data_IF_696575383052
#
_entry.id   IF_696575383052
#
_cell.length_a   1.000
_cell.length_b   1.000
_cell.length_c   1.000
_cell.angle_alpha   90.00
_cell.angle_beta   90.00
_cell.angle_gamma   90.00
#
_symmetry.space_group_name_H-M   'P 1'
#
loop_
_entity.id
_entity.type
_entity.pdbx_description
1 polymer ?
#
# COMPACT_ATOMS: atom_id res chain seq x y z
N UNK A 1 4.12 -12.67 -20.22
CA UNK A 1 4.64 -13.57 -18.75
C UNK A 1 3.36 -13.38 -18.18
N UNK A 2 2.61 -14.40 -17.78
CA UNK A 2 1.87 -14.49 -16.97
C UNK A 2 1.83 -14.21 -15.10
N UNK A 3 0.94 -12.96 -14.86
CA UNK A 3 1.14 -12.39 -13.30
C UNK A 3 1.17 -13.41 -12.76
N UNK A 4 1.15 -14.20 -12.93
CA UNK A 4 1.35 -15.76 -11.43
C UNK A 4 2.86 -16.09 -11.89
N UNK A 5 3.59 -16.41 -12.61
CA UNK A 5 4.88 -16.21 -13.09
C UNK A 5 5.59 -15.25 -12.86
N UNK A 6 5.71 -14.23 -12.59
CA UNK A 6 6.14 -13.47 -12.35
C UNK A 6 6.21 -12.95 -10.60
N UNK A 7 5.07 -13.09 -10.13
CA UNK A 7 5.10 -13.16 -8.83
C UNK A 7 5.77 -14.52 -8.10
N UNK A 8 5.43 -15.48 -8.57
CA UNK A 8 6.26 -16.77 -8.07
C UNK A 8 8.33 -16.37 -7.85
N UNK A 9 8.45 -15.80 -8.94
CA UNK A 9 9.90 -15.21 -9.20
C UNK A 9 10.29 -14.19 -8.28
N UNK A 10 9.48 -13.59 -8.05
CA UNK A 10 9.51 -12.29 -6.56
C UNK A 10 9.41 -13.19 -5.36
N UNK A 11 8.56 -13.83 -5.08
CA UNK A 11 8.47 -14.33 -4.24
C UNK A 11 10.14 -15.28 -3.84
N UNK A 12 10.45 -16.10 -4.54
CA UNK A 12 11.61 -17.10 -4.56
C UNK A 12 13.27 -15.78 -4.65
N UNK A 13 12.79 -14.52 -5.10
CA UNK A 13 13.98 -14.20 -5.40
C UNK A 13 14.54 -13.50 -3.67
N UNK A 14 12.89 -12.62 -3.22
CA UNK A 14 13.01 -12.22 -2.11
C UNK A 14 13.44 -13.27 -1.06
N UNK A 15 12.30 -14.28 -0.52
CA UNK A 15 12.85 -15.56 0.25
C UNK A 15 13.85 -16.14 0.55
N UNK A 16 14.35 -16.39 -0.81
CA UNK A 16 16.04 -16.58 -1.19
C UNK A 16 17.79 -15.23 -0.28
N UNK A 17 16.92 -14.08 -0.22
CA UNK A 17 17.71 -13.11 0.18
C UNK A 17 17.31 -12.75 1.86
N UNK A 18 16.19 -13.07 2.48
CA UNK A 18 16.03 -12.51 3.90
C UNK A 18 16.75 -12.07 4.49
N UNK A 19 17.68 -12.65 5.00
CA UNK A 19 18.85 -12.70 5.82
C UNK A 19 19.45 -11.87 5.93
N UNK A 20 19.89 -10.98 4.28
CA UNK A 20 20.54 -9.47 4.10
C UNK A 20 19.81 -8.77 3.71
N UNK A 21 18.76 -8.54 3.77
CA UNK A 21 17.29 -7.75 4.16
C UNK A 21 17.47 -6.86 5.73
N UNK A 22 17.47 -8.27 6.23
CA UNK A 22 17.34 -7.46 8.23
C UNK A 22 18.74 -7.39 8.54
N UNK A 23 19.66 -7.96 7.88
CA UNK A 23 21.40 -7.80 8.99
C UNK A 23 22.12 -6.77 7.80
N UNK A 24 21.09 -6.24 7.39
CA UNK A 24 21.79 -4.18 6.21
C UNK A 24 21.68 -3.09 7.05
N UNK A 25 23.45 -3.30 7.37
CA UNK A 25 23.48 -1.88 7.85
C UNK A 25 22.70 -0.52 7.56
N UNK A 26 22.78 -0.22 5.94
CA UNK A 26 22.39 0.81 4.98
C UNK A 26 20.81 1.19 5.57
N UNK A 27 19.88 0.09 6.18
CA UNK A 27 18.37 -0.30 6.63
C UNK A 27 18.53 0.42 7.99
N UNK A 28 19.42 -0.04 8.43
CA UNK A 28 19.40 -0.26 10.00
C UNK A 28 19.66 0.87 10.63
N UNK A 29 20.26 2.06 10.03
CA UNK A 29 20.80 3.14 10.78
C UNK A 29 20.57 4.54 9.74
N UNK A 30 19.85 4.49 8.86
CA UNK A 30 19.58 5.54 7.95
C UNK A 30 18.76 6.58 8.62
N UNK A 31 19.09 7.90 8.46
CA UNK A 31 18.22 9.20 9.16
C UNK A 31 16.93 9.34 8.40
N UNK A 32 16.72 8.37 7.55
CA UNK A 32 15.26 8.07 6.87
C UNK A 32 14.58 7.78 8.05
N UNK A 33 14.68 6.81 8.65
CA UNK A 33 14.21 6.51 10.22
C UNK A 33 13.33 7.48 11.18
N UNK A 34 14.34 8.20 11.76
CA UNK A 34 13.84 9.23 12.47
C UNK A 34 12.86 10.06 11.62
N UNK A 35 13.08 10.57 10.24
CA UNK A 35 12.17 11.61 9.47
C UNK A 35 11.35 10.54 9.93
N UNK A 36 10.74 9.24 9.38
CA UNK A 36 9.21 8.72 9.72
C UNK A 36 8.69 9.14 10.95
N UNK A 37 9.44 9.02 12.18
CA UNK A 37 8.55 9.36 13.23
C UNK A 37 8.79 10.67 13.70
N UNK A 38 9.60 11.40 13.28
CA UNK A 38 9.29 12.70 13.13
C UNK A 38 8.32 13.86 12.80
N UNK A 39 7.97 13.29 11.25
CA UNK A 39 6.40 13.53 10.17
C UNK A 39 5.73 12.95 10.34
N UNK A 40 5.43 11.71 11.29
CA UNK A 40 4.29 11.14 11.64
C UNK A 40 3.50 10.94 12.38
N UNK A 41 4.71 11.97 13.85
CA UNK A 41 4.37 12.39 15.43
C UNK A 41 3.04 11.15 16.27
N UNK A 42 4.05 9.89 16.20
CA UNK A 42 2.74 8.87 16.34
C UNK A 42 2.16 8.72 18.04
N UNK A 43 0.87 8.54 18.16
CA UNK A 43 0.69 8.28 19.18
C UNK A 43 0.47 7.18 19.81
N UNK A 44 0.53 6.93 21.38
CA UNK A 44 0.62 5.52 22.04
C UNK A 44 -0.69 4.55 21.22
N UNK A 45 -1.93 5.56 21.12
CA UNK A 45 -2.92 4.72 20.62
C UNK A 45 -3.31 4.22 19.42
N UNK A 46 -1.87 4.35 18.16
CA UNK A 46 -2.76 3.91 17.04
C UNK A 46 -2.01 2.52 16.86
N UNK A 47 -2.76 1.97 15.69
CA UNK A 47 -2.71 1.01 15.33
C UNK A 47 -1.80 1.23 13.36
N UNK A 48 -0.82 0.49 13.30
CA UNK A 48 0.50 0.53 12.63
C UNK A 48 -0.08 -0.72 11.25
N UNK A 49 -0.31 -0.03 10.07
CA UNK A 49 0.16 -1.25 9.28
C UNK A 49 1.69 -1.12 8.19
N UNK A 50 2.50 -1.55 8.50
CA UNK A 50 3.55 -1.67 7.39
C UNK A 50 3.71 -3.30 6.41
N UNK A 51 3.41 -2.50 5.42
CA UNK A 51 3.06 -3.19 4.21
C UNK A 51 4.87 -3.52 3.23
N UNK A 52 5.07 -4.55 3.03
CA UNK A 52 6.11 -4.87 2.53
C UNK A 52 7.68 -4.43 3.23
N UNK A 53 6.99 -4.78 4.41
CA UNK A 53 7.84 -4.51 5.68
C UNK A 53 9.35 -5.37 5.68
N UNK A 54 10.10 -6.41 4.47
CA UNK A 54 11.03 -6.62 4.31
C UNK A 54 11.74 -6.73 5.64
N UNK A 55 13.10 -6.73 6.12
CA UNK A 55 13.67 -6.67 7.54
C UNK A 55 13.15 -6.08 8.15
N UNK A 56 11.85 -5.14 8.78
CA UNK A 56 11.01 -4.86 9.98
C UNK A 56 12.30 -3.68 10.36
N UNK A 57 12.85 -2.65 9.67
CA UNK A 57 13.31 -1.77 10.09
C UNK A 57 11.93 -0.49 10.45
N UNK A 58 11.56 -0.15 9.45
CA UNK A 58 10.04 1.02 9.52
C UNK A 58 9.41 0.30 10.99
N UNK A 59 8.38 -1.09 10.70
CA UNK A 59 8.19 -1.61 11.89
C UNK A 59 8.88 -0.94 13.45
N UNK A 60 10.05 -1.82 13.53
CA UNK A 60 11.13 -0.95 14.68
C UNK A 60 11.03 -0.01 15.22
N UNK A 61 11.35 0.75 14.08
CA UNK A 61 11.04 2.37 14.30
C UNK A 61 9.94 2.85 15.18
N UNK A 62 8.55 2.47 14.47
CA UNK A 62 7.16 2.75 15.34
C UNK A 62 7.06 2.05 16.06
N UNK A 63 7.80 0.91 16.22
CA UNK A 63 6.85 0.27 17.74
C UNK A 63 7.20 0.87 18.66
N UNK A 64 7.73 1.62 19.37
CA UNK A 64 8.42 2.21 20.73
C UNK A 64 6.78 2.99 20.24
N UNK A 65 6.67 3.68 19.99
CA UNK A 65 5.31 4.77 20.10
C UNK A 65 3.58 4.44 19.82
N UNK A 66 3.55 3.06 19.52
CA UNK A 66 2.13 3.18 19.17
C UNK A 66 2.07 1.70 19.86
N UNK A 67 0.23 1.56 19.73
CA UNK A 67 -0.08 0.31 20.08
C UNK A 67 0.42 -1.08 20.03
N UNK A 68 0.34 -1.02 18.43
CA UNK A 68 0.27 -2.38 17.63
C UNK A 68 0.76 -2.01 16.25
N UNK A 69 1.07 -3.25 16.10
CA UNK A 69 1.88 -3.09 14.16
C UNK A 69 1.75 -4.22 13.89
N UNK A 70 1.56 -4.14 12.40
CA UNK A 70 0.83 -5.23 11.74
C UNK A 70 2.25 -5.25 10.53
N UNK A 71 3.37 -5.92 10.36
CA UNK A 71 4.22 -5.84 9.68
C UNK A 71 3.81 -7.01 8.61
N UNK A 72 3.41 -6.61 7.45
CA UNK A 72 2.86 -7.29 5.97
C UNK A 72 4.19 -7.93 5.25
N UNK A 73 4.27 -9.03 4.35
CA UNK A 73 5.17 -9.47 3.04
C UNK A 73 4.80 -10.51 2.66
N UNK A 74 4.85 -10.65 1.37
CA UNK A 74 4.54 -11.15 0.42
C UNK A 74 5.25 -13.25 0.55
N UNK A 75 6.31 -12.88 1.71
CA UNK A 75 6.92 -14.58 1.69
C UNK A 75 6.74 -14.55 3.13
N UNK A 76 6.73 -15.52 3.75
CA UNK A 76 6.61 -16.56 4.98
C UNK A 76 8.14 -16.56 5.39
N UNK A 77 9.21 -16.43 4.41
CA UNK A 77 10.46 -16.77 5.06
C UNK A 77 11.11 -15.08 5.27
N UNK A 78 10.38 -14.08 4.55
CA UNK A 78 10.95 -12.56 5.06
C UNK A 78 10.19 -12.50 6.72
N UNK A 79 9.28 -12.87 7.04
CA UNK A 79 8.35 -12.65 8.02
C UNK A 79 8.85 -13.40 8.68
N UNK A 80 9.57 -14.85 8.80
CA UNK A 80 9.77 -15.73 10.05
C UNK A 80 11.41 -14.94 10.14
N UNK A 81 11.98 -14.66 9.04
CA UNK A 81 13.36 -13.73 9.45
C UNK A 81 13.55 -12.78 10.56
N UNK A 82 12.39 -11.27 10.04
CA UNK A 82 12.30 -10.70 10.30
C UNK A 82 11.85 -10.45 11.64
N UNK A 83 10.68 -11.32 12.12
CA UNK A 83 10.06 -12.07 13.69
C UNK A 83 11.27 -12.06 14.53
N UNK A 84 12.64 -13.34 14.41
CA UNK A 84 13.40 -13.43 14.67
C UNK A 84 14.73 -12.21 15.47
N UNK A 85 14.64 -11.06 14.42
CA UNK A 85 15.04 -9.80 15.14
C UNK A 85 14.32 -8.67 16.23
N UNK A 86 13.17 -8.78 15.61
CA UNK A 86 12.40 -8.04 16.47
C UNK A 86 11.65 -8.58 17.77
N UNK A 87 12.04 -9.71 18.78
CA UNK A 87 11.20 -10.40 19.40
C UNK A 87 11.42 -9.46 20.63
N UNK A 88 12.08 -8.70 20.69
CA UNK A 88 11.77 -7.54 21.74
C UNK A 88 10.47 -6.72 21.61
N UNK A 89 9.45 -6.65 20.85
CA UNK A 89 8.65 -6.30 20.61
C UNK A 89 7.25 -7.29 20.50
N UNK A 90 6.39 -7.20 21.31
CA UNK A 90 5.53 -8.50 21.61
C UNK A 90 4.41 -8.00 20.85
N UNK A 91 4.13 -6.50 20.39
CA UNK A 91 3.00 -6.23 19.67
C UNK A 91 3.21 -5.58 18.15
N UNK A 92 3.97 -6.31 18.01
CA UNK A 92 4.10 -6.58 16.24
C UNK A 92 3.82 -7.73 15.72
N UNK A 93 3.06 -7.96 14.96
CA UNK A 93 2.11 -9.03 14.39
C UNK A 93 2.80 -9.48 12.92
N UNK A 94 2.56 -10.68 12.64
CA UNK A 94 3.37 -10.89 11.08
C UNK A 94 2.47 -11.37 9.90
N UNK A 95 1.92 -10.59 8.86
CA UNK A 95 0.79 -11.35 8.45
C UNK A 95 1.61 -11.65 6.99
N UNK A 96 1.09 -13.01 6.58
CA UNK A 96 1.18 -13.16 4.78
C UNK A 96 0.11 -11.96 4.30
N UNK A 97 0.68 -11.10 3.45
CA UNK A 97 0.08 -10.50 2.63
C UNK A 97 0.11 -10.25 0.91
N UNK A 98 -0.24 -10.44 0.16
CA UNK A 98 -0.04 -9.23 -0.86
C UNK A 98 -0.04 -8.04 -1.12
N UNK A 99 0.52 -7.15 -1.11
CA UNK A 99 0.16 -5.99 -1.25
C UNK A 99 -1.01 -5.52 -2.47
N UNK A 100 -0.69 -6.19 -3.67
CA UNK A 100 -1.50 -6.47 -4.47
C UNK A 100 -3.37 -6.58 -4.43
N UNK A 101 -3.06 -7.50 -3.48
CA UNK A 101 -4.67 -8.05 -2.60
C UNK A 101 -4.89 -7.25 -2.05
N UNK A 102 -4.58 -6.06 -1.35
CA UNK A 102 -4.82 -5.22 -0.43
C UNK A 102 -5.70 -4.02 -1.21
N UNK A 103 -6.07 -4.41 -2.59
CA UNK A 103 -6.49 -3.30 -3.92
C UNK A 103 -8.23 -3.06 -2.26
N UNK A 104 -8.29 -2.00 -2.31
CA UNK A 104 -9.28 -1.00 -2.13
C UNK A 104 -10.19 -0.44 -3.02
N UNK A 105 -11.21 -0.93 -4.01
CA UNK A 105 -11.37 0.19 -4.83
C UNK A 105 -12.97 0.90 -4.01
N UNK A 106 -12.50 2.14 -4.31
CA UNK A 106 -13.70 3.36 -3.82
C UNK A 106 -14.11 3.81 -4.91
N UNK A 107 -15.87 3.45 -4.74
CA UNK A 107 -16.38 3.97 -5.76
C UNK A 107 -16.77 5.38 -5.54
N UNK A 108 -16.61 6.19 -6.89
CA UNK A 108 -16.65 8.05 -6.66
C UNK A 108 -18.02 8.21 -7.69
N UNK A 109 -18.95 8.96 -7.38
CA UNK A 109 -19.86 9.92 -8.65
C UNK A 109 -18.74 10.48 -9.56
N UNK A 110 -18.65 9.89 -10.78
CA UNK A 110 -17.59 10.44 -12.10
C UNK A 110 -17.59 12.10 -12.19
N UNK A 111 -19.04 12.74 -12.55
CA UNK A 111 -18.66 14.15 -12.49
C UNK A 111 -17.78 14.85 -11.17
N UNK A 112 -18.15 14.54 -10.17
CA UNK A 112 -17.92 15.24 -9.03
C UNK A 112 -16.19 14.91 -9.08
N UNK A 113 -15.52 13.49 -8.89
CA UNK A 113 -14.28 13.11 -9.29
C UNK A 113 -13.53 14.05 -10.28
N UNK A 114 -13.99 13.90 -11.69
CA UNK A 114 -13.63 14.84 -12.59
C UNK A 114 -12.96 16.29 -12.45
N UNK A 115 -14.08 16.63 -11.57
CA UNK A 115 -14.18 18.35 -11.41
C UNK A 115 -12.97 18.27 -9.92
N UNK A 116 -13.06 17.53 -9.16
CA UNK A 116 -12.17 17.48 -8.06
C UNK A 116 -10.79 16.52 -8.76
N UNK A 117 -10.19 16.08 -9.75
CA UNK A 117 -9.08 15.56 -10.02
C UNK A 117 -8.15 16.72 -11.21
N UNK A 118 -9.04 17.58 -11.77
CA UNK A 118 -8.43 18.62 -12.75
C UNK A 118 -8.30 20.14 -12.91
N UNK A 119 -7.62 20.44 -13.32
CA UNK A 119 -7.52 22.38 -13.10
C UNK A 119 -8.25 23.07 -13.92
N UNK A 120 -8.86 22.75 -14.96
CA UNK A 120 -9.89 23.22 -16.15
C UNK A 120 -11.05 23.10 -16.55
N UNK A 121 -11.78 23.92 -17.01
CA UNK A 121 -12.82 23.13 -17.83
C UNK A 121 -12.56 22.27 -19.37
N UNK A 122 -11.58 22.67 -19.48
CA UNK A 122 -10.96 21.93 -20.83
C UNK A 122 -10.15 20.50 -20.16
N UNK A 123 -9.68 20.62 -19.48
CA UNK A 123 -9.16 19.26 -18.81
C UNK A 123 -10.48 17.91 -18.46
N UNK A 124 -11.39 18.54 -18.01
CA UNK A 124 -12.90 17.55 -17.28
C UNK A 124 -13.09 17.28 -18.81
N UNK A 125 -13.24 17.90 -19.90
CA UNK A 125 -13.65 17.36 -21.11
C UNK A 125 -12.86 16.87 -21.63
N UNK A 126 -11.57 16.84 -21.73
CA UNK A 126 -10.73 16.16 -22.07
C UNK A 126 -10.80 14.50 -21.24
N UNK A 127 -10.57 14.45 -20.17
CA UNK A 127 -11.05 13.27 -19.48
C UNK A 127 -12.23 12.74 -19.71
N UNK A 128 -13.50 13.22 -19.57
CA UNK A 128 -14.73 12.73 -20.14
C UNK A 128 -14.76 11.99 -21.18
N UNK A 129 -14.43 12.53 -22.04
CA UNK A 129 -14.07 11.93 -23.51
C UNK A 129 -12.95 10.73 -23.84
N UNK A 130 -12.09 10.81 -23.34
CA UNK A 130 -11.37 9.66 -22.67
C UNK A 130 -11.66 8.63 -22.61
N UNK A 131 -12.39 8.68 -20.99
CA UNK A 131 -13.19 7.53 -20.18
C UNK A 131 -14.00 6.65 -21.54
N UNK A 132 -15.25 8.08 -21.54
CA UNK A 132 -16.39 7.21 -22.61
C UNK A 132 -16.07 6.61 -23.76
N UNK A 133 -14.93 6.66 -24.71
CA UNK A 133 -14.25 6.15 -25.45
C UNK A 133 -12.59 5.18 -25.28
N UNK A 134 -12.59 5.02 -23.77
CA UNK A 134 -11.77 4.22 -23.48
C UNK A 134 -11.64 2.44 -24.13
N UNK A 135 -11.09 1.85 -24.05
CA UNK A 135 -11.47 -0.10 -24.75
C UNK A 135 -11.54 -0.56 -23.21
N UNK A 136 -12.14 -1.49 -23.30
CA UNK A 136 -12.43 -2.49 -22.63
C UNK A 136 -11.29 -2.78 -21.54
N UNK A 137 -10.50 -2.47 -21.26
CA UNK A 137 -9.01 -2.83 -20.48
C UNK A 137 -9.44 -1.82 -19.40
N UNK A 138 -9.20 -0.47 -19.93
CA UNK A 138 -9.52 0.83 -19.25
C UNK A 138 -10.75 1.02 -18.13
N UNK A 139 -12.16 0.66 -18.97
CA UNK A 139 -13.15 0.57 -18.40
C UNK A 139 -13.38 -0.49 -17.33
N UNK A 140 -13.03 -1.85 -17.50
CA UNK A 140 -12.89 -2.67 -16.54
C UNK A 140 -12.04 -2.35 -15.14
N UNK A 141 -10.70 -1.75 -15.80
CA UNK A 141 -9.69 -1.60 -14.91
C UNK A 141 -10.39 -0.57 -13.28
N UNK A 142 -10.77 0.62 -14.18
CA UNK A 142 -11.88 1.41 -13.25
C UNK A 142 -13.10 1.30 -13.00
N UNK A 143 -13.87 0.19 -13.48
CA UNK A 143 -15.17 -0.41 -13.26
C UNK A 143 -15.77 0.80 -13.43
N UNK A 144 -15.99 1.20 -14.59
CA UNK A 144 -17.13 2.17 -14.86
C UNK A 144 -18.11 1.83 -14.77
N UNK A 145 -19.37 2.60 -14.33
CA UNK A 145 -20.75 2.51 -14.13
C UNK A 145 -21.39 3.35 -15.59
N UNK A 146 -21.85 2.43 -16.63
CA UNK A 146 -22.50 3.25 -17.47
C UNK A 146 -24.08 3.41 -17.36
N UNK A 147 -24.68 4.43 -17.40
CA UNK A 147 -26.12 4.97 -16.93
C UNK A 147 -26.36 5.53 -18.41
N UNK A 148 -27.03 4.93 -19.43
CA UNK A 148 -27.34 5.49 -20.78
C UNK A 148 -26.19 5.77 -21.33
N UNK A 149 -25.94 7.07 -21.84
CA UNK A 149 -24.65 7.44 -22.17
C UNK A 149 -23.61 7.94 -21.88
N UNK A 150 -24.00 8.09 -20.46
CA UNK A 150 -22.88 9.12 -19.52
C UNK A 150 -22.39 8.00 -18.66
N UNK A 151 -21.27 8.01 -17.88
CA UNK A 151 -20.44 7.39 -17.05
C UNK A 151 -20.82 8.09 -15.69
N UNK A 152 -22.00 7.09 -15.09
CA UNK A 152 -22.44 7.38 -13.55
C UNK A 152 -21.66 7.38 -12.19
N UNK A 153 -20.70 6.57 -12.70
CA UNK A 153 -19.39 6.27 -11.49
C UNK A 153 -18.19 5.65 -12.10
N UNK A 154 -17.35 5.64 -11.19
CA UNK A 154 -15.94 5.40 -11.90
C UNK A 154 -15.20 4.38 -10.28
N UNK A 155 -14.74 3.37 -10.23
CA UNK A 155 -13.92 3.23 -9.25
C UNK A 155 -12.66 3.26 -9.22
N UNK A 156 -11.77 3.92 -8.46
CA UNK A 156 -10.17 4.32 -8.32
C UNK A 156 -9.47 3.25 -7.07
N UNK A 157 -8.20 3.18 -7.47
CA UNK A 157 -7.54 2.67 -6.37
C UNK A 157 -7.35 3.26 -4.93
N UNK A 158 -7.80 3.03 -3.81
CA UNK A 158 -7.99 4.03 -2.48
C UNK A 158 -6.74 3.19 -1.67
N UNK A 159 -5.77 3.70 -1.85
CA UNK A 159 -4.34 3.39 -0.54
C UNK A 159 -4.74 4.11 0.57
N UNK A 160 -5.91 4.12 1.16
CA UNK A 160 -5.96 4.56 2.71
C UNK A 160 -4.66 3.80 3.77
N UNK A 161 -4.24 4.79 4.51
CA UNK A 161 -3.47 4.41 5.76
C UNK A 161 -4.67 5.08 6.89
N UNK A 162 -5.00 4.16 7.21
CA UNK A 162 -6.27 4.40 8.50
C UNK A 162 -5.70 5.25 9.70
N UNK A 163 -5.83 6.35 9.90
CA UNK A 163 -4.94 7.06 11.30
C UNK A 163 -6.50 7.25 11.55
N UNK A 164 -6.72 6.70 13.28
CA UNK A 164 -7.67 7.51 13.76
C UNK A 164 -7.09 8.28 15.30
N UNK A 165 -7.88 9.13 14.87
CA UNK A 165 -7.48 10.52 16.26
C UNK A 165 -8.81 9.77 17.05
N UNK A 166 -8.15 9.53 17.87
CA UNK A 166 -9.70 9.74 19.19
C UNK A 166 -9.16 11.53 20.08
#
# INVERSE_FOLDING_TARGET
MNSDQAKRKVVEQFGRNAEKYVTSQAHAKGADLDLIVEWTAPEESWVVLDIATGGGYTAKALAPYVYQVFATDLTKEMLSNTSLHLKAYSHIFYVLADAETVERKKRYPFQEWVKRTTKSLNEEKRVIEYMLDANKKIKQYYRLKMKEDKIESIEVDDWNVLFRKE
#
